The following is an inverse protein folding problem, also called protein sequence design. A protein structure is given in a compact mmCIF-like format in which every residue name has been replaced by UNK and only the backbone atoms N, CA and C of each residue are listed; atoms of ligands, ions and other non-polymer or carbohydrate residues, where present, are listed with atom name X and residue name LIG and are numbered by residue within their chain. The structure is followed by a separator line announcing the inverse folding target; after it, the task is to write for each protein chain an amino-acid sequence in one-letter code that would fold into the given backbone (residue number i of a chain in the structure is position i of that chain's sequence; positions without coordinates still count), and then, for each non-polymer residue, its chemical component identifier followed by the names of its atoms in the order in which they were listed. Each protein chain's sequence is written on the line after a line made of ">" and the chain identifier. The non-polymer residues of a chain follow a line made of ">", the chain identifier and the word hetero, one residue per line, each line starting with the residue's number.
data_IF_260937323685
#
_entry.id   IF_260937323685
#
_cell.length_a   1.000
_cell.length_b   1.000
_cell.length_c   1.000
_cell.angle_alpha   90.00
_cell.angle_beta   90.00
_cell.angle_gamma   90.00
#
_symmetry.space_group_name_H-M   'P 1'
#
loop_
_entity.id
_entity.type
_entity.pdbx_description
1 polymer ?
#
# COMPACT_ATOMS: atom_id res chain seq x y z
N UNK A 1 5.53 -13.80 -16.17
CA UNK A 1 5.19 -13.69 -15.52
C UNK A 1 6.01 -12.80 -14.14
N UNK A 2 6.41 -12.19 -14.32
CA UNK A 2 7.60 -11.29 -12.99
C UNK A 2 6.23 -10.06 -12.81
N UNK A 3 5.57 -9.40 -14.45
CA UNK A 3 4.84 -7.87 -13.69
C UNK A 3 3.63 -8.75 -13.37
N UNK A 4 2.93 -9.40 -13.86
CA UNK A 4 1.67 -9.80 -12.77
C UNK A 4 1.75 -9.98 -11.30
N UNK A 5 2.78 -10.69 -10.70
CA UNK A 5 3.31 -10.53 -9.38
C UNK A 5 3.63 -9.60 -8.65
N UNK A 6 3.87 -8.59 -9.38
CA UNK A 6 4.12 -6.96 -8.41
C UNK A 6 3.28 -6.56 -8.46
N UNK A 7 2.43 -6.86 -9.54
CA UNK A 7 0.40 -6.12 -9.81
C UNK A 7 -0.39 -6.45 -8.46
N UNK A 8 -0.23 -8.14 -7.90
CA UNK A 8 -0.70 -8.89 -7.08
C UNK A 8 -0.21 -8.24 -6.09
N UNK A 9 1.33 -8.07 -5.58
CA UNK A 9 1.64 -7.60 -4.54
C UNK A 9 1.47 -6.22 -4.41
N UNK A 10 1.33 -5.35 -4.75
CA UNK A 10 0.88 -3.94 -4.74
C UNK A 10 -0.62 -3.90 -4.61
N UNK A 11 -1.72 -4.77 -5.15
CA UNK A 11 -2.65 -5.17 -4.34
C UNK A 11 -3.22 -4.84 -3.20
N UNK A 12 -2.26 -6.33 -2.96
CA UNK A 12 -2.41 -7.14 -1.71
C UNK A 12 -1.84 -5.98 -0.41
N UNK A 13 -1.01 -4.98 -0.64
CA UNK A 13 -0.04 -4.08 -0.10
C UNK A 13 -1.29 -2.89 -0.04
N UNK A 14 -2.35 -2.48 -0.85
CA UNK A 14 -2.72 -1.37 -0.73
C UNK A 14 -4.05 -1.97 0.28
N UNK A 15 -4.21 -2.86 0.24
CA UNK A 15 -5.53 -3.79 1.31
C UNK A 15 -5.21 -3.46 3.04
N UNK A 16 -4.02 -3.41 3.04
CA UNK A 16 -3.44 -3.16 4.33
C UNK A 16 -2.66 -1.99 5.51
N UNK A 17 -4.16 -1.55 6.16
CA UNK A 17 -3.68 0.00 6.41
C UNK A 17 -2.54 0.66 6.74
N UNK A 18 -1.57 -0.17 7.63
CA UNK A 18 -0.13 0.21 7.90
C UNK A 18 0.50 0.74 6.85
N UNK A 19 0.48 -0.14 5.70
CA UNK A 19 1.66 0.18 4.54
C UNK A 19 1.14 1.73 3.83
N UNK A 20 -0.34 1.48 3.63
CA UNK A 20 -1.24 2.84 3.20
C UNK A 20 -0.71 3.84 3.99
N UNK A 21 -1.37 3.96 5.52
CA UNK A 21 -0.71 5.06 6.27
C UNK A 21 0.98 5.06 6.02
N UNK A 22 2.03 4.18 6.17
CA UNK A 22 3.79 4.81 6.04
C UNK A 22 3.66 5.25 4.75
N UNK A 23 3.06 5.06 3.66
CA UNK A 23 3.53 5.93 2.30
C UNK A 23 2.80 7.23 2.34
N UNK A 24 2.06 7.60 3.64
CA UNK A 24 1.43 8.59 4.08
C UNK A 24 0.45 9.53 3.91
N UNK A 25 -0.43 8.06 3.31
CA UNK A 25 -1.68 8.88 2.67
C UNK A 25 -2.33 9.02 3.73
N UNK A 26 -3.76 9.79 4.15
CA UNK A 26 -4.25 10.20 5.31
C UNK A 26 -5.60 9.72 5.41
N UNK A 27 -5.48 8.22 5.64
CA UNK A 27 -6.59 7.83 5.42
C UNK A 27 -7.48 7.38 7.24
N UNK A 28 -6.76 8.31 8.29
CA UNK A 28 -7.46 8.08 9.54
C UNK A 28 -8.45 8.00 10.20
N UNK A 29 -9.80 8.93 9.04
CA UNK A 29 -11.27 9.00 9.15
C UNK A 29 -11.88 7.88 8.32
N UNK A 30 -11.16 6.98 7.15
CA UNK A 30 -11.63 5.84 6.20
C UNK A 30 -12.37 5.14 7.19
N UNK A 31 -13.23 4.49 7.03
CA UNK A 31 -14.09 3.28 8.17
C UNK A 31 -13.59 2.33 7.55
N UNK A 32 -13.05 1.98 6.37
CA UNK A 32 -12.67 0.52 6.34
C UNK A 32 -11.22 0.64 4.71
N UNK A 33 -10.61 -0.81 5.21
CA UNK A 33 -9.88 -0.83 4.06
C UNK A 33 -9.49 -2.13 3.70
N UNK A 34 -9.63 -2.55 2.16
CA UNK A 34 -10.23 -2.45 1.06
C UNK A 34 -12.08 -1.45 1.14
N UNK A 35 -11.49 -0.07 0.37
CA UNK A 35 -12.75 0.68 0.26
C UNK A 35 -13.84 0.56 -0.85
N UNK A 36 -14.90 0.26 -0.72
CA UNK A 36 -15.54 0.18 -2.25
C UNK A 36 -16.89 1.01 -1.93
N UNK A 37 -17.14 1.00 -2.89
CA UNK A 37 -18.06 2.12 -3.33
C UNK A 37 -19.01 1.45 -4.66
N UNK A 38 -20.96 2.20 -4.60
CA UNK A 38 -21.63 1.52 -5.50
C UNK A 38 -21.26 1.94 -6.83
N UNK A 39 -21.50 1.47 -7.92
CA UNK A 39 -21.21 1.33 -9.31
C UNK A 39 -21.86 2.45 -9.53
N UNK A 40 -23.04 3.05 -9.20
CA UNK A 40 -23.35 4.56 -9.59
C UNK A 40 -22.24 5.79 -9.45
N UNK A 41 -21.05 5.41 -8.86
CA UNK A 41 -20.03 6.55 -9.18
C UNK A 41 -19.15 6.61 -10.79
N UNK A 42 -19.55 5.46 -11.35
CA UNK A 42 -18.71 4.94 -12.41
C UNK A 42 -19.41 6.10 -13.71
N UNK A 43 -20.72 6.29 -12.99
CA UNK A 43 -22.14 7.52 -14.12
C UNK A 43 -22.19 8.70 -13.45
N UNK A 44 -20.86 9.29 -12.92
CA UNK A 44 -20.64 10.86 -12.57
C UNK A 44 -19.96 11.77 -13.52
N UNK A 45 -20.93 12.64 -14.16
CA UNK A 45 -20.48 13.57 -14.77
C UNK A 45 -20.08 14.60 -14.63
N UNK A 46 -20.53 15.05 -13.27
CA UNK A 46 -19.72 16.64 -12.29
C UNK A 46 -18.78 16.46 -11.67
N UNK A 47 -17.45 17.33 -11.78
CA UNK A 47 -16.58 17.22 -10.59
C UNK A 47 -17.38 17.74 -9.06
N UNK A 48 -18.31 18.47 -9.29
CA UNK A 48 -19.14 18.97 -7.76
C UNK A 48 -19.40 17.34 -7.11
N UNK A 49 -20.21 16.39 -8.10
CA UNK A 49 -20.89 15.13 -7.16
C UNK A 49 -19.61 14.31 -6.68
N UNK A 50 -18.39 14.12 -7.80
CA UNK A 50 -16.70 13.64 -6.96
C UNK A 50 -16.57 14.41 -6.08
N UNK A 51 -16.61 15.61 -5.87
CA UNK A 51 -16.11 16.66 -4.20
C UNK A 51 -16.84 15.80 -3.37
N UNK A 52 -18.50 15.41 -3.29
CA UNK A 52 -19.22 15.37 -2.32
C UNK A 52 -19.01 13.80 -2.05
N UNK A 53 -18.84 13.08 -2.85
CA UNK A 53 -18.49 11.48 -2.54
C UNK A 53 -17.37 10.91 -1.90
N UNK A 54 -16.06 12.52 -1.85
CA UNK A 54 -14.94 11.88 -1.56
C UNK A 54 -15.24 12.57 0.14
N UNK A 55 -15.91 13.54 0.21
CA UNK A 55 -16.33 14.46 1.59
C UNK A 55 -16.99 12.96 2.48
N UNK A 56 -17.65 12.65 1.88
CA UNK A 56 -18.50 11.56 2.24
C UNK A 56 -17.55 10.49 3.20
N UNK A 57 -16.69 10.02 2.13
CA UNK A 57 -16.04 9.02 2.65
C UNK A 57 -14.99 9.45 3.13
N UNK A 58 -14.46 10.38 3.76
CA UNK A 58 -13.67 10.68 4.54
C UNK A 58 -12.29 10.65 3.94
N UNK A 59 -11.92 10.61 2.55
CA UNK A 59 -10.78 10.67 1.53
C UNK A 59 -10.59 12.25 1.40
N UNK A 60 -11.22 13.33 1.81
CA UNK A 60 -10.79 14.73 1.84
C UNK A 60 -9.68 14.78 2.38
N UNK A 61 -8.99 14.47 3.21
CA UNK A 61 -8.11 14.76 4.25
C UNK A 61 -6.98 15.15 3.24
N UNK A 62 -6.60 13.59 2.49
CA UNK A 62 -5.32 12.80 1.50
C UNK A 62 -5.11 13.66 0.42
N UNK A 63 -6.35 14.44 -0.03
CA UNK A 63 -6.63 15.51 -1.53
C UNK A 63 -6.03 16.61 -1.04
N UNK A 64 -6.39 17.37 0.60
CA UNK A 64 -6.34 18.37 0.99
C UNK A 64 -4.49 18.60 1.35
N UNK A 65 -4.29 17.47 1.70
CA UNK A 65 -2.53 17.17 1.59
C UNK A 65 -1.62 17.19 -0.14
N UNK A 66 -2.40 16.62 -0.78
CA UNK A 66 -2.11 17.06 -2.60
C UNK A 66 -2.21 18.57 -2.65
N UNK A 67 -3.34 19.13 -2.51
CA UNK A 67 -3.21 20.68 -2.85
C UNK A 67 -1.85 21.03 -2.30
N UNK A 68 -2.18 21.08 -0.59
CA UNK A 68 -0.89 21.78 0.44
C UNK A 68 0.58 21.51 -0.24
N UNK A 69 0.54 20.54 -1.00
CA UNK A 69 2.21 20.20 -1.48
C UNK A 69 2.46 20.59 -3.13
N UNK A 70 1.74 21.33 -3.49
CA UNK A 70 1.89 21.65 -4.66
C UNK A 70 3.05 22.95 -4.56
N UNK A 71 4.23 22.42 -5.49
CA UNK A 71 5.15 23.58 -5.33
C UNK A 71 5.79 23.72 -6.83
N UNK A 72 7.13 24.54 -6.74
CA UNK A 72 7.97 24.68 -8.23
C UNK A 72 8.72 23.99 -7.81
N UNK A 73 9.39 23.33 -8.71
CA UNK A 73 10.20 22.28 -8.54
C UNK A 73 11.35 23.04 -8.83
N UNK A 74 12.83 22.50 -8.07
CA UNK A 74 14.00 23.30 -8.45
C UNK A 74 15.12 22.81 -9.03
N UNK A 75 15.59 23.66 -9.33
CA UNK A 75 16.77 23.79 -10.62
C UNK A 75 15.66 23.36 -12.34
N UNK A 76 16.85 23.41 -13.31
CA UNK A 76 16.75 23.43 -14.50
C UNK A 76 15.39 22.91 -15.22
N UNK A 77 14.94 21.93 -14.15
CA UNK A 77 13.67 21.16 -14.10
C UNK A 77 12.20 22.46 -15.04
N UNK A 78 12.21 23.62 -14.44
CA UNK A 78 10.93 25.04 -14.66
C UNK A 78 11.05 25.06 -16.52
N UNK A 79 12.40 25.15 -16.96
CA UNK A 79 12.50 25.34 -18.10
C UNK A 79 12.46 24.04 -19.12
N UNK A 80 12.29 23.16 -18.32
CA UNK A 80 12.13 21.68 -19.41
C UNK A 80 10.37 21.55 -19.05
N UNK A 81 9.61 22.42 -19.37
CA UNK A 81 8.10 22.08 -18.94
C UNK A 81 8.10 21.24 -17.54
N UNK A 82 8.21 21.16 -16.93
CA UNK A 82 8.13 20.23 -15.22
C UNK A 82 8.36 21.34 -13.83
N UNK A 83 7.71 22.45 -14.84
CA UNK A 83 7.60 23.37 -13.49
C UNK A 83 7.25 23.02 -12.17
N UNK A 84 5.76 22.38 -12.00
CA UNK A 84 5.02 21.87 -11.03
C UNK A 84 5.32 20.54 -10.44
N UNK A 85 5.59 20.32 -8.77
CA UNK A 85 5.53 19.15 -8.22
C UNK A 85 4.18 19.24 -8.00
N UNK A 86 3.99 17.77 -7.52
CA UNK A 86 2.70 17.75 -6.56
C UNK A 86 2.84 15.89 -5.87
N UNK A 87 2.28 15.55 -5.02
CA UNK A 87 1.56 14.40 -4.39
C UNK A 87 0.75 13.62 -5.21
N UNK A 88 1.24 12.30 -5.13
CA UNK A 88 0.14 10.82 -5.42
C UNK A 88 -0.87 11.33 -4.34
N UNK A 89 -2.23 11.14 -5.12
CA UNK A 89 -3.32 11.26 -4.13
C UNK A 89 -4.38 9.55 -4.23
N UNK A 90 -5.67 9.51 -3.88
CA UNK A 90 -5.70 8.32 -3.40
C UNK A 90 -6.01 7.74 -5.27
N UNK A 91 -6.15 6.70 -5.44
CA UNK A 91 -6.40 5.68 -6.82
C UNK A 91 -7.69 5.30 -6.88
N UNK A 92 -8.54 5.64 -7.86
CA UNK A 92 -9.81 4.66 -8.17
C UNK A 92 -9.70 4.26 -9.49
N UNK A 93 -9.84 2.68 -8.81
CA UNK A 93 -10.26 1.49 -10.07
C UNK A 93 -11.84 1.45 -10.09
N UNK A 94 -12.10 1.35 -11.62
CA UNK A 94 -13.46 1.50 -11.97
C UNK A 94 -13.25 0.20 -13.18
N UNK A 95 -14.57 -0.02 -13.09
CA UNK A 95 -14.82 -0.99 -14.44
C UNK A 95 -15.28 -0.73 -15.82
N UNK A 96 -16.11 0.17 -16.04
CA UNK A 96 -16.88 1.23 -16.96
C UNK A 96 -16.61 2.46 -16.94
N UNK A 97 -16.79 3.40 -17.99
CA UNK A 97 -16.34 4.83 -18.06
C UNK A 97 -17.63 5.11 -18.63
N UNK A 98 -18.56 5.45 -17.77
CA UNK A 98 -19.73 6.24 -18.11
C UNK A 98 -19.77 7.50 -17.54
N UNK A 99 -18.70 7.74 -17.27
CA UNK A 99 -18.32 9.96 -17.17
C UNK A 99 -17.48 9.83 -16.09
N UNK A 100 -17.19 8.88 -15.52
CA UNK A 100 -16.08 8.81 -14.13
C UNK A 100 -14.75 9.59 -14.55
N UNK A 101 -14.40 9.09 -16.18
CA UNK A 101 -12.55 10.13 -16.02
C UNK A 101 -13.30 11.70 -16.21
N UNK A 102 -14.07 12.34 -16.83
CA UNK A 102 -14.00 13.13 -17.05
C UNK A 102 -14.58 13.85 -15.26
N UNK A 103 -15.73 13.38 -14.61
CA UNK A 103 -15.74 14.14 -13.74
C UNK A 103 -14.95 13.98 -12.31
N UNK A 104 -13.21 13.33 -12.54
CA UNK A 104 -12.77 12.31 -11.46
C UNK A 104 -11.35 13.59 -12.22
N UNK A 105 -10.75 13.57 -13.61
CA UNK A 105 -9.34 14.12 -14.32
C UNK A 105 -9.05 15.52 -13.63
N UNK A 106 -10.22 16.37 -13.03
CA UNK A 106 -9.43 17.79 -12.90
C UNK A 106 -9.43 17.72 -11.38
N UNK A 107 -9.55 16.95 -10.43
CA UNK A 107 -9.18 17.12 -9.16
C UNK A 107 -7.15 16.31 -9.13
N UNK A 108 -6.98 17.10 -8.43
CA UNK A 108 -5.03 17.24 -8.56
C UNK A 108 -4.67 15.64 -7.53
N UNK A 109 -3.38 14.96 -8.30
CA UNK A 109 -3.65 14.19 -7.46
C UNK A 109 -4.27 12.35 -7.69
N UNK A 110 -5.62 12.50 -7.58
CA UNK A 110 -5.96 11.28 -8.17
C UNK A 110 -5.69 10.51 -9.10
N UNK A 111 -5.79 9.37 -9.38
CA UNK A 111 -5.14 8.62 -10.40
C UNK A 111 -6.63 7.86 -11.19
N UNK A 112 -6.89 7.59 -12.03
CA UNK A 112 -7.92 6.93 -12.54
C UNK A 112 -6.99 5.60 -13.18
N UNK A 113 -7.79 4.34 -12.72
CA UNK A 113 -7.32 3.28 -13.24
C UNK A 113 -8.65 2.22 -13.65
N UNK A 114 -8.02 1.97 -14.95
CA UNK A 114 -9.36 0.78 -15.50
C UNK A 114 -8.48 -0.37 -15.08
N UNK A 115 -9.80 -1.39 -14.59
CA UNK A 115 -9.59 -2.77 -14.04
C UNK A 115 -8.85 -3.93 -14.89
N UNK A 116 -9.30 -3.67 -15.79
CA UNK A 116 -8.96 -4.70 -16.83
C UNK A 116 -7.23 -4.46 -16.82
N UNK A 117 -6.97 -2.81 -17.15
CA UNK A 117 -6.00 -2.55 -17.79
C UNK A 117 -5.19 -1.96 -16.23
N UNK A 118 -4.89 -2.01 -15.06
CA UNK A 118 -4.40 -2.33 -14.01
C UNK A 118 -2.80 -1.92 -14.44
N UNK A 119 -1.98 -0.81 -13.77
CA UNK A 119 -1.01 -0.13 -14.46
C UNK A 119 0.07 -0.39 -13.01
N UNK A 120 1.38 -0.92 -12.89
CA UNK A 120 2.27 -0.97 -11.38
C UNK A 120 2.72 0.63 -11.03
N UNK A 121 3.12 1.29 -12.09
CA UNK A 121 3.54 2.75 -12.11
C UNK A 121 2.56 3.64 -11.61
N UNK A 122 1.15 2.84 -11.60
CA UNK A 122 0.21 4.42 -10.78
C UNK A 122 -0.21 3.12 -9.18
N UNK A 123 -0.02 1.95 -9.45
CA UNK A 123 -0.28 1.65 -8.10
C UNK A 123 0.89 1.25 -7.24
N UNK A 124 2.32 1.38 -7.68
CA UNK A 124 3.04 1.61 -6.70
C UNK A 124 3.97 2.55 -7.04
N UNK A 125 3.49 3.73 -6.83
CA UNK A 125 4.53 5.06 -7.36
C UNK A 125 5.54 5.43 -6.61
N UNK A 126 6.62 5.66 -7.44
CA UNK A 126 8.42 5.13 -7.05
C UNK A 126 8.77 3.76 -6.60
N UNK A 127 8.09 3.06 -6.58
CA UNK A 127 8.24 1.89 -6.32
C UNK A 127 7.84 1.26 -4.68
N UNK A 128 7.21 2.31 -4.02
CA UNK A 128 6.57 2.26 -3.01
C UNK A 128 4.94 1.53 -2.68
N UNK A 129 5.09 0.66 -2.38
CA UNK A 129 3.52 -0.29 -2.17
C UNK A 129 2.75 0.87 -0.90
N UNK A 130 1.16 -0.09 -1.37
CA UNK A 130 0.60 0.94 -0.40
C UNK A 130 0.03 2.03 -0.62
N UNK A 131 -0.42 2.12 -1.57
CA UNK A 131 -1.30 3.68 -1.98
C UNK A 131 -2.61 3.34 -1.77
N UNK A 132 -3.55 4.38 -1.29
CA UNK A 132 -4.49 4.45 -0.79
C UNK A 132 -5.71 4.05 -2.26
N UNK A 133 -6.71 3.43 -2.41
CA UNK A 133 -7.13 3.00 -3.53
C UNK A 133 -8.56 2.73 -2.71
N UNK A 134 -9.49 3.23 -3.87
CA UNK A 134 -11.14 3.12 -3.92
C UNK A 134 -11.39 2.36 -4.95
N UNK A 135 -12.17 1.56 -4.68
CA UNK A 135 -12.82 0.40 -5.76
C UNK A 135 -14.26 0.57 -5.90
N UNK A 136 -14.95 0.77 -7.27
CA UNK A 136 -16.15 0.48 -7.35
C UNK A 136 -16.89 -1.27 -7.51
N UNK A 137 -17.96 -1.64 -7.18
CA UNK A 137 -18.37 -3.00 -6.61
C UNK A 137 -18.23 -3.74 -7.79
N UNK A 138 -18.00 -3.33 -9.23
CA UNK A 138 -18.03 -4.08 -10.49
C UNK A 138 -16.74 -3.91 -10.91
N UNK A 139 -15.63 -3.24 -10.43
CA UNK A 139 -14.33 -3.33 -10.67
C UNK A 139 -13.40 -4.59 -9.41
N UNK A 140 -14.55 -4.36 -7.90
CA UNK A 140 -13.73 -5.53 -6.96
C UNK A 140 -14.05 -6.81 -7.14
N UNK A 141 -15.37 -7.22 -7.83
CA UNK A 141 -15.78 -8.22 -8.44
C UNK A 141 -15.33 -8.95 -9.16
N UNK A 142 -15.05 -8.33 -10.45
CA UNK A 142 -14.21 -8.76 -11.50
C UNK A 142 -12.67 -8.44 -11.25
N UNK A 143 -12.05 -8.10 -10.16
CA UNK A 143 -10.31 -8.68 -9.35
C UNK A 143 -10.70 -10.56 -9.63
N UNK A 144 -11.77 -11.05 -9.07
CA UNK A 144 -11.18 -12.41 -9.16
C UNK A 144 -11.50 -12.89 -10.37
N UNK A 145 -12.47 -12.59 -11.75
CA UNK A 145 -12.47 -13.16 -12.41
C UNK A 145 -11.02 -12.73 -13.37
N UNK A 146 -10.36 -11.49 -13.15
CA UNK A 146 -8.91 -11.12 -13.66
C UNK A 146 -7.83 -12.04 -13.19
N UNK A 147 -8.06 -12.15 -11.82
CA UNK A 147 -6.55 -12.96 -10.81
C UNK A 147 -6.85 -14.57 -10.64
N UNK A 148 -7.83 -15.12 -10.22
CA UNK A 148 -8.28 -16.12 -9.75
C UNK A 148 -8.14 -15.95 -7.90
N UNK A 149 -8.70 -17.62 -7.40
CA UNK A 149 -8.06 -17.69 -6.31
C UNK A 149 -6.79 -18.81 -6.39
N UNK A 150 -6.35 -19.47 -5.28
CA UNK A 150 -5.27 -20.35 -5.34
C UNK A 150 -6.00 -21.60 -5.91
N UNK A 151 -7.06 -21.68 -5.68
CA UNK A 151 -7.54 -22.94 -5.81
C UNK A 151 -8.49 -22.80 -7.70
N UNK A 152 -9.09 -21.72 -8.04
CA UNK A 152 -9.53 -21.74 -9.45
C UNK A 152 -8.31 -20.95 -9.97
N UNK A 153 -7.91 -21.37 -11.40
CA UNK A 153 -7.41 -20.72 -11.97
C UNK A 153 -8.13 -19.02 -13.28
N UNK A 154 -7.50 -18.10 -13.07
CA UNK A 154 -8.40 -17.05 -14.25
C UNK A 154 -8.71 -17.07 -14.77
N UNK A 155 -9.83 -16.88 -15.13
CA UNK A 155 -10.69 -17.05 -16.53
C UNK A 155 -10.63 -15.95 -17.26
N UNK A 156 -10.18 -14.87 -17.18
CA UNK A 156 -9.48 -13.76 -18.39
C UNK A 156 -8.19 -13.95 -18.36
N UNK A 157 -7.34 -14.46 -17.51
CA UNK A 157 -5.77 -14.41 -17.62
C UNK A 157 -5.68 -15.99 -18.37
N UNK A 158 -5.62 -16.32 -19.51
CA UNK A 158 -4.72 -17.49 -19.92
C UNK A 158 -3.24 -17.89 -19.07
N UNK A 159 -3.10 -19.11 -18.32
CA UNK A 159 -2.29 -20.02 -18.18
C UNK A 159 -2.02 -18.80 -16.98
N UNK A 160 -2.60 -18.29 -16.08
CA UNK A 160 -1.79 -17.47 -14.95
C UNK A 160 -3.09 -18.38 -13.41
N UNK A 161 -1.72 -18.53 -12.48
CA UNK A 161 -2.54 -18.40 -11.08
C UNK A 161 -2.27 -17.59 -10.16
N UNK A 162 -2.66 -17.25 -8.93
CA UNK A 162 -1.63 -16.61 -8.09
C UNK A 162 -0.43 -17.33 -7.73
N UNK A 163 0.56 -16.17 -7.28
CA UNK A 163 1.82 -16.83 -6.75
C UNK A 163 1.57 -17.36 -5.35
N UNK A 164 2.10 -18.70 -5.18
CA UNK A 164 2.04 -19.31 -4.16
C UNK A 164 2.85 -18.89 -2.90
N UNK A 165 2.34 -18.56 -1.50
CA UNK A 165 3.23 -18.29 -0.56
C UNK A 165 4.32 -18.83 -0.15
N UNK A 166 5.77 -18.35 0.41
CA UNK A 166 6.24 -19.06 0.85
C UNK A 166 6.34 -19.93 2.42
N UNK A 167 5.92 -18.80 3.07
CA UNK A 167 5.30 -18.92 4.43
C UNK A 167 3.96 -18.95 4.53
N UNK A 168 2.89 -19.83 5.32
CA UNK A 168 1.77 -19.93 5.52
C UNK A 168 1.52 -19.18 6.69
N UNK A 169 2.16 -19.04 7.95
CA UNK A 169 2.04 -17.74 8.79
C UNK A 169 3.02 -17.28 8.87
N UNK A 170 2.92 -15.58 8.99
CA UNK A 170 4.00 -14.19 8.97
C UNK A 170 4.15 -14.26 10.18
N UNK A 171 3.64 -14.23 11.14
CA UNK A 171 3.89 -14.31 12.78
C UNK A 171 4.71 -14.77 13.12
N UNK A 172 5.98 -14.51 13.01
CA UNK A 172 7.10 -14.89 13.75
C UNK A 172 7.00 -14.83 15.31
N UNK A 173 6.41 -13.75 15.97
CA UNK A 173 6.05 -13.54 17.05
C UNK A 173 5.10 -15.20 18.00
N UNK A 174 4.32 -15.12 17.11
CA UNK A 174 3.38 -16.07 17.62
C UNK A 174 4.21 -17.60 17.56
N UNK A 175 4.79 -17.75 16.43
CA UNK A 175 5.80 -19.20 15.88
C UNK A 175 6.66 -18.98 16.87
N UNK A 176 7.42 -17.98 17.04
CA UNK A 176 8.42 -18.69 18.68
C UNK A 176 8.11 -18.58 19.54
N UNK A 177 7.05 -17.92 20.42
CA UNK A 177 6.13 -18.17 21.43
C UNK A 177 5.43 -19.28 21.56
N UNK A 178 5.47 -20.15 20.24
CA UNK A 178 4.19 -21.29 20.27
C UNK A 178 5.01 -22.66 21.28
N UNK A 179 3.99 -23.12 22.43
CA UNK A 179 4.44 -23.84 23.28
C UNK A 179 5.65 -24.94 23.04
N UNK A 180 5.04 -25.54 21.54
CA UNK A 180 5.82 -26.91 21.38
C UNK A 180 7.23 -26.00 20.60
N UNK A 181 7.87 -24.98 20.54
CA UNK A 181 8.98 -24.18 20.40
C UNK A 181 9.53 -24.06 21.97
N UNK A 182 8.93 -23.40 22.35
CA UNK A 182 9.11 -23.39 23.93
C UNK A 182 9.32 -24.14 24.91
N UNK A 183 9.24 -25.45 24.68
CA UNK A 183 9.34 -26.59 24.99
C UNK A 183 10.28 -27.64 24.62
N UNK A 184 10.79 -27.13 23.54
CA UNK A 184 12.44 -27.49 22.73
C UNK A 184 13.38 -26.80 22.99
N UNK A 185 13.13 -25.80 23.40
CA UNK A 185 14.52 -24.57 23.52
C UNK A 185 15.08 -24.85 24.48
N UNK A 186 16.11 -24.21 25.15
CA UNK A 186 17.06 -24.32 25.70
C UNK A 186 16.99 -23.32 26.59
N UNK A 187 17.46 -23.21 28.06
CA UNK A 187 17.51 -21.79 28.69
C UNK A 187 18.33 -20.89 28.05
N UNK A 188 17.95 -19.66 28.14
CA UNK A 188 19.04 -18.50 27.25
C UNK A 188 19.88 -18.19 28.43
N UNK A 189 20.93 -18.02 27.50
CA UNK A 189 22.16 -17.65 27.98
C UNK A 189 22.24 -15.94 27.89
N UNK A 190 22.07 -15.57 29.05
CA UNK A 190 21.90 -14.09 28.49
C UNK A 190 23.29 -13.26 29.53
N UNK A 191 24.08 -13.73 30.03
CA UNK A 191 25.45 -13.39 30.53
C UNK A 191 26.00 -13.02 29.34
N UNK A 192 26.78 -11.81 29.38
CA UNK A 192 27.51 -11.02 28.24
C UNK A 192 28.71 -10.83 29.16
N UNK A 193 29.96 -11.59 28.58
CA UNK A 193 31.55 -11.31 28.97
C UNK A 193 31.76 -10.26 28.06
N UNK A 194 31.93 -9.00 29.01
CA UNK A 194 33.14 -7.77 28.94
C UNK A 194 34.27 -8.60 29.38
N UNK A 195 34.77 -7.98 27.85
CA UNK A 195 36.61 -7.88 28.33
C UNK A 195 37.03 -7.32 29.83
N UNK A 196 37.04 -8.12 31.05
CA UNK A 196 37.70 -7.34 32.23
C UNK A 196 38.93 -6.46 31.85
N UNK A 197 39.05 -5.27 32.21
CA UNK A 197 40.53 -4.88 32.24
C UNK A 197 41.48 -5.47 33.00
N UNK A 198 42.60 -6.12 33.36
CA UNK A 198 43.46 -6.43 34.18
C UNK A 198 43.80 -5.18 34.85
N UNK A 199 43.60 -4.84 36.27
CA UNK A 199 44.29 -4.45 37.18
C UNK A 199 45.13 -5.02 37.70
N UNK A 200 46.24 -3.92 38.16
CA UNK A 200 47.38 -4.37 38.13
C UNK A 200 47.45 -4.86 39.83
N UNK A 201 47.49 -5.92 40.74
CA UNK A 201 47.45 -6.62 41.87
C UNK A 201 48.12 -5.52 42.96
N UNK A 202 49.70 -5.58 42.30
CA UNK A 202 50.30 -4.83 43.08
C UNK A 202 50.19 -3.06 43.45
N UNK A 203 49.33 -2.61 42.78
CA UNK A 203 48.41 -1.45 43.47
C UNK A 203 47.28 -1.63 43.35
N UNK A 204 46.56 -2.84 43.95
CA UNK A 204 45.26 -3.50 44.31
C UNK A 204 45.27 -3.97 45.11
N UNK A 205 44.71 -3.68 46.54
CA UNK A 205 44.22 -4.28 47.83
C UNK A 205 43.30 -5.22 47.54
N UNK A 206 42.03 -5.26 46.77
CA UNK A 206 41.02 -5.95 46.22
C UNK A 206 41.52 -6.67 45.22
N UNK A 207 42.90 -7.03 44.92
CA UNK A 207 42.99 -8.16 44.20
C UNK A 207 43.81 -8.75 44.73
N UNK A 208 44.63 -8.70 45.76
CA UNK A 208 45.56 -9.42 46.51
C UNK A 208 44.62 -10.02 47.72
#
# INVERSE_FOLDING_TARGET
>A
MQKRHVICSALAASALPALVMSKGHRIEEVPELPLVVEDKVEDYKKTKEAVLLRKNLKARNDIKKVYGSQRMRAGKGKVRNRCCIQRGGPCINYNEDSGIIKAFRNIPGITLLNISKLNILKLAPGGHVGRFCIWTESAFRKLEELYGTWHKAAPLKINYNLPMHKMLNTDLSRILKSPEIQRALRSPRKKIHCRVLKKNPLKNLRLI
#
